data_IF_792986543116
#
_entry.id   IF_792986543116
#
_cell.length_a   1.000
_cell.length_b   1.000
_cell.length_c   1.000
_cell.angle_alpha   90.00
_cell.angle_beta   90.00
_cell.angle_gamma   90.00
#
_symmetry.space_group_name_H-M   'P 1'
#
loop_
_entity.id
_entity.type
_entity.pdbx_description
1 polymer ?
#
# COMPACT_ATOMS: atom_id res chain seq x y z
N UNK A 1 27.79 -4.12 16.40
CA UNK A 1 27.55 -2.66 15.66
C UNK A 1 27.39 -2.55 14.31
N UNK A 2 26.19 -3.00 13.94
CA UNK A 2 26.05 -3.31 12.45
C UNK A 2 25.00 -2.35 11.61
N UNK A 3 25.43 -2.21 10.18
CA UNK A 3 24.97 -0.47 9.83
C UNK A 3 23.55 -0.44 8.86
N UNK A 4 23.17 0.56 9.82
CA UNK A 4 21.16 0.49 9.29
C UNK A 4 21.83 1.60 8.39
N UNK A 5 22.50 1.42 7.09
CA UNK A 5 22.88 2.53 5.94
C UNK A 5 22.30 1.81 4.79
N UNK A 6 21.98 0.75 4.36
CA UNK A 6 21.42 0.29 3.10
C UNK A 6 20.42 0.71 2.30
N UNK A 7 19.38 0.93 3.05
CA UNK A 7 18.04 1.12 2.37
C UNK A 7 17.89 2.69 1.68
N UNK A 8 18.37 3.10 2.32
CA UNK A 8 18.10 5.07 2.33
C UNK A 8 18.35 5.66 0.91
N UNK A 9 19.28 4.21 0.27
CA UNK A 9 20.42 5.04 -0.92
C UNK A 9 20.59 4.99 -2.24
N UNK A 10 18.50 4.55 -2.89
CA UNK A 10 18.79 4.33 -4.10
C UNK A 10 17.52 5.77 -4.32
N UNK A 11 16.73 5.92 -3.15
CA UNK A 11 15.24 7.01 -3.71
C UNK A 11 16.09 8.23 -3.03
N UNK A 12 16.91 8.55 -2.10
CA UNK A 12 17.51 10.02 -1.83
C UNK A 12 18.37 10.30 -3.03
N UNK A 13 19.44 9.19 -4.08
CA UNK A 13 20.00 9.13 -4.86
C UNK A 13 19.06 9.79 -6.25
N UNK A 14 18.35 9.71 -6.73
CA UNK A 14 17.04 10.08 -7.31
C UNK A 14 16.72 11.20 -7.40
N UNK A 15 16.35 11.84 -6.18
CA UNK A 15 15.87 12.88 -5.48
C UNK A 15 16.64 13.98 -5.52
N UNK A 16 17.42 13.66 -5.39
CA UNK A 16 19.34 14.79 -5.28
C UNK A 16 19.51 14.83 -6.61
N UNK A 17 19.56 14.10 -7.13
CA UNK A 17 20.11 14.36 -8.46
C UNK A 17 18.97 14.79 -9.78
N UNK A 18 17.56 15.18 -9.11
CA UNK A 18 16.86 16.00 -10.17
C UNK A 18 16.58 17.12 -9.06
N UNK A 19 16.89 17.44 -7.90
CA UNK A 19 16.55 18.93 -7.44
C UNK A 19 18.30 19.35 -7.97
N UNK A 20 19.46 18.61 -8.31
CA UNK A 20 20.92 19.54 -8.90
C UNK A 20 20.61 19.67 -10.28
N UNK A 21 19.48 19.28 -10.59
CA UNK A 21 19.43 19.38 -12.84
C UNK A 21 20.51 18.61 -13.24
N UNK A 22 21.03 17.42 -12.48
CA UNK A 22 22.09 16.50 -13.21
C UNK A 22 20.98 15.64 -13.77
N UNK A 23 21.18 14.96 -15.26
CA UNK A 23 20.75 13.79 -15.88
C UNK A 23 21.10 12.77 -15.04
N UNK A 24 20.22 12.10 -14.44
CA UNK A 24 20.79 10.33 -13.82
C UNK A 24 20.85 9.88 -15.09
N UNK A 25 22.12 8.41 -15.13
CA UNK A 25 22.45 7.76 -15.78
C UNK A 25 22.18 6.69 -14.86
N UNK A 26 21.85 5.88 -15.07
CA UNK A 26 20.96 4.65 -14.42
C UNK A 26 22.17 3.92 -14.38
N UNK A 27 22.81 3.13 -13.72
CA UNK A 27 23.34 1.73 -13.42
C UNK A 27 22.94 0.62 -14.22
N UNK A 28 23.20 0.41 -15.86
CA UNK A 28 22.53 -0.48 -16.63
C UNK A 28 23.86 -1.66 -16.17
N UNK A 29 23.31 -2.83 -15.59
CA UNK A 29 23.97 -4.72 -15.48
C UNK A 29 23.21 -5.48 -15.92
N UNK A 30 23.30 -5.92 -16.70
CA UNK A 30 22.57 -7.41 -17.52
C UNK A 30 21.31 -6.40 -17.90
N UNK A 31 21.15 -6.13 -19.04
CA UNK A 31 20.02 -5.50 -19.60
C UNK A 31 19.23 -6.62 -20.27
N UNK A 32 18.09 -7.12 -19.55
CA UNK A 32 16.97 -7.76 -19.82
C UNK A 32 16.16 -6.57 -20.91
N UNK A 33 15.62 -7.49 -21.76
CA UNK A 33 14.11 -6.81 -22.65
C UNK A 33 13.15 -7.35 -22.10
N UNK A 34 12.24 -6.42 -21.38
CA UNK A 34 10.80 -6.69 -20.55
C UNK A 34 9.62 -6.05 -21.08
N UNK A 35 8.72 -7.28 -21.55
CA UNK A 35 7.76 -6.62 -22.02
C UNK A 35 6.30 -6.94 -21.11
N UNK A 36 5.59 -5.41 -20.93
CA UNK A 36 4.82 -5.32 -20.30
C UNK A 36 3.56 -5.69 -20.73
N UNK A 37 2.42 -6.57 -20.41
CA UNK A 37 1.24 -6.51 -20.64
C UNK A 37 0.17 -6.08 -19.54
N UNK A 38 -0.88 -5.29 -19.84
CA UNK A 38 -1.83 -5.04 -18.82
C UNK A 38 -3.04 -6.21 -19.44
N UNK A 39 -3.56 -7.12 -18.38
CA UNK A 39 -4.39 -7.78 -18.63
C UNK A 39 -5.77 -7.20 -17.71
N UNK A 40 -6.73 -7.57 -17.91
CA UNK A 40 -8.02 -7.23 -17.86
C UNK A 40 -7.96 -8.31 -15.65
N UNK A 41 -9.09 -8.00 -15.48
CA UNK A 41 -9.02 -8.81 -13.92
C UNK A 41 -9.93 -10.10 -14.23
N UNK A 42 -10.22 -10.81 -13.91
CA UNK A 42 -11.25 -11.91 -13.63
C UNK A 42 -11.90 -12.45 -15.15
N UNK A 43 -11.12 -12.13 -16.19
CA UNK A 43 -11.50 -13.08 -17.52
C UNK A 43 -10.28 -14.42 -17.67
N UNK A 44 -10.42 -14.94 -16.45
CA UNK A 44 -9.96 -16.90 -16.79
C UNK A 44 -8.46 -16.55 -16.94
N UNK A 45 -7.56 -15.98 -16.62
CA UNK A 45 -6.21 -15.69 -17.45
C UNK A 45 -5.21 -16.59 -16.56
N UNK A 46 -5.40 -17.81 -16.66
CA UNK A 46 -5.30 -18.76 -15.21
C UNK A 46 -3.68 -18.32 -14.55
N UNK A 47 -2.50 -17.93 -15.45
CA UNK A 47 -1.26 -17.52 -14.83
C UNK A 47 -1.48 -16.13 -13.63
N UNK A 48 -2.33 -15.12 -13.96
CA UNK A 48 -3.05 -14.10 -13.50
C UNK A 48 -3.40 -14.60 -12.31
N UNK A 49 -4.64 -15.64 -12.58
CA UNK A 49 -5.25 -15.72 -11.42
C UNK A 49 -4.17 -17.00 -10.04
N UNK A 50 -3.62 -17.66 -10.71
CA UNK A 50 -2.76 -17.85 -9.80
C UNK A 50 -1.77 -17.17 -8.84
N UNK A 51 -1.34 -16.33 -9.78
CA UNK A 51 -0.74 -15.36 -9.20
C UNK A 51 -1.11 -14.52 -7.90
N UNK A 52 -2.50 -14.26 -8.09
CA UNK A 52 -3.55 -13.19 -7.15
C UNK A 52 -4.00 -14.54 -6.02
N UNK A 53 -3.92 -15.37 -6.39
CA UNK A 53 -4.23 -16.73 -5.09
C UNK A 53 -3.14 -16.79 -4.55
N UNK A 54 -1.69 -16.93 -4.73
CA UNK A 54 -0.87 -16.71 -3.97
C UNK A 54 -0.29 -15.60 -3.13
N UNK A 55 -0.57 -14.56 -4.16
CA UNK A 55 -1.21 -13.27 -3.27
C UNK A 55 -2.11 -12.98 -2.22
N UNK A 56 -3.22 -13.29 -2.15
CA UNK A 56 -3.97 -13.74 -1.16
C UNK A 56 -3.91 -14.64 -0.03
N UNK A 57 -3.09 -15.63 -0.18
CA UNK A 57 -2.53 -16.71 1.11
C UNK A 57 -1.22 -15.91 1.63
N UNK A 58 -0.39 -15.15 0.67
CA UNK A 58 0.65 -14.28 1.53
C UNK A 58 0.25 -13.18 2.16
N UNK A 59 -0.76 -13.41 1.87
CA UNK A 59 -1.69 -11.45 2.80
C UNK A 59 -2.37 -12.49 4.22
N UNK A 60 -2.88 -13.36 4.29
CA UNK A 60 -3.29 -14.26 5.11
C UNK A 60 -2.69 -14.64 6.18
N UNK A 61 -1.34 -14.68 5.44
CA UNK A 61 0.14 -14.96 7.12
C UNK A 61 0.80 -16.08 6.22
N UNK A 62 0.22 -16.56 4.74
CA UNK A 62 1.45 -18.35 4.64
C UNK A 62 2.08 -17.36 3.48
N UNK A 63 3.51 -17.72 4.37
CA UNK A 63 4.69 -17.42 3.26
C UNK A 63 5.67 -18.20 3.11
N UNK A 64 6.48 -17.76 1.99
CA UNK A 64 7.91 -19.27 1.59
C UNK A 64 8.19 -18.81 2.74
N UNK A 65 9.56 -19.91 2.84
CA UNK A 65 10.33 -19.80 3.39
C UNK A 65 11.15 -18.36 3.36
N UNK A 66 11.82 -17.58 4.82
CA UNK A 66 12.71 -16.57 4.33
C UNK A 66 13.99 -16.44 3.52
N UNK A 67 14.14 -17.81 3.52
CA UNK A 67 15.57 -18.05 2.43
C UNK A 67 14.74 -17.77 0.90
N UNK A 68 14.54 -18.08 0.62
CA UNK A 68 13.64 -17.97 -0.61
C UNK A 68 13.26 -16.74 -1.03
N UNK A 69 12.65 -15.94 -0.40
CA UNK A 69 12.31 -14.92 -0.42
C UNK A 69 13.03 -13.30 -1.00
N UNK A 70 12.91 -12.08 -1.98
CA UNK A 70 14.36 -11.25 -2.08
C UNK A 70 14.76 -10.72 -0.75
N UNK A 71 15.89 -10.57 -0.65
CA UNK A 71 16.36 -9.56 0.87
C UNK A 71 15.64 -9.10 1.65
N UNK A 72 14.70 -8.20 0.49
CA UNK A 72 14.08 -7.15 1.48
C UNK A 72 12.79 -7.58 1.96
N UNK A 73 12.34 -8.55 1.81
CA UNK A 73 11.18 -9.32 2.36
C UNK A 73 11.63 -9.89 3.05
N UNK A 74 12.37 -10.49 3.48
CA UNK A 74 12.95 -11.35 4.64
C UNK A 74 13.14 -11.09 6.52
N UNK A 75 13.29 -9.76 5.86
CA UNK A 75 13.60 -8.40 7.21
C UNK A 75 11.88 -8.09 7.88
N UNK A 76 11.60 -8.17 9.01
CA UNK A 76 10.65 -7.63 9.53
C UNK A 76 10.67 -6.75 10.63
N UNK A 77 9.69 -5.34 10.71
CA UNK A 77 8.59 -5.36 10.54
C UNK A 77 8.45 -5.18 8.89
N UNK A 78 7.80 -5.27 7.56
CA UNK A 78 7.86 -4.94 6.46
C UNK A 78 7.15 -3.39 6.37
N UNK A 79 7.60 -2.38 5.55
CA UNK A 79 7.12 -1.09 5.42
C UNK A 79 5.85 -1.31 4.80
N UNK A 80 5.21 -0.11 6.21
CA UNK A 80 3.75 -0.36 5.80
C UNK A 80 3.41 0.27 4.59
N UNK A 81 2.65 -0.37 3.80
CA UNK A 81 1.88 0.25 2.39
C UNK A 81 1.41 1.71 2.23
N UNK A 82 1.41 2.03 1.79
CA UNK A 82 0.43 3.44 1.35
C UNK A 82 -1.22 3.36 1.70
N UNK A 83 -1.31 2.40 0.76
CA UNK A 83 -3.18 1.79 1.18
C UNK A 83 -3.14 1.50 2.13
N UNK A 84 -2.39 0.65 3.42
CA UNK A 84 -2.49 0.51 4.54
C UNK A 84 -2.52 1.87 5.48
N UNK A 85 -1.89 2.59 5.76
CA UNK A 85 -1.88 3.89 6.17
C UNK A 85 -2.93 4.82 5.89
N UNK A 86 -3.44 4.92 4.59
CA UNK A 86 -4.86 5.21 4.07
C UNK A 86 -5.64 4.99 4.68
N UNK A 87 -5.95 3.44 4.34
CA UNK A 87 -7.20 2.83 5.71
C UNK A 87 -7.24 2.61 6.68
N UNK A 88 -5.99 3.15 7.39
CA UNK A 88 -6.29 3.24 9.03
C UNK A 88 -6.40 5.05 9.27
N UNK A 89 -6.00 6.06 8.41
CA UNK A 89 -6.63 6.91 8.63
C UNK A 89 -7.77 6.77 8.33
N UNK A 90 -8.25 6.55 7.55
CA UNK A 90 -9.70 6.97 7.35
C UNK A 90 -10.90 5.99 8.50
N UNK A 91 -9.84 5.22 8.90
CA UNK A 91 -10.93 4.71 9.60
C UNK A 91 -10.81 5.31 11.23
N UNK A 92 -9.62 5.41 11.41
CA UNK A 92 -9.83 6.69 12.71
C UNK A 92 -9.97 8.31 12.33
N UNK A 93 -10.77 8.88 11.17
CA UNK A 93 -11.16 9.65 10.97
C UNK A 93 -13.05 9.46 11.14
N UNK A 94 -13.24 8.58 10.28
CA UNK A 94 -14.80 7.88 10.56
C UNK A 94 -15.18 7.67 11.65
N UNK A 95 -14.40 7.41 12.77
CA UNK A 95 -14.52 6.95 14.38
C UNK A 95 -14.68 8.70 15.01
N UNK A 96 -13.36 9.35 14.23
CA UNK A 96 -13.88 10.81 15.04
C UNK A 96 -14.99 11.36 14.95
N UNK A 97 -15.41 11.29 13.24
CA UNK A 97 -17.04 12.18 12.57
C UNK A 97 -18.30 11.07 13.62
N UNK A 98 -17.71 10.22 13.65
CA UNK A 98 -19.30 9.46 14.41
C UNK A 98 -19.82 10.00 15.72
N UNK A 99 -18.64 10.38 16.63
CA UNK A 99 -18.49 10.98 18.05
C UNK A 99 -18.79 12.62 17.78
N UNK A 100 -18.22 13.22 16.98
CA UNK A 100 -19.06 14.47 16.54
C UNK A 100 -20.17 14.65 15.84
N UNK A 101 -20.96 13.45 15.05
CA UNK A 101 -21.93 13.46 14.71
C UNK A 101 -22.93 13.59 16.02
N UNK A 102 -22.93 12.35 16.37
CA UNK A 102 -23.72 12.04 18.13
C UNK A 102 -24.36 13.22 18.92
N UNK A 103 -22.65 13.70 19.02
CA UNK A 103 -22.53 15.21 19.55
C UNK A 103 -23.56 16.57 18.94
N UNK A 104 -23.71 16.12 17.66
CA UNK A 104 -24.51 17.41 16.99
C UNK A 104 -26.08 17.64 17.58
N UNK A 105 -26.57 18.74 17.41
CA UNK A 105 -27.98 19.64 17.93
C UNK A 105 -28.78 18.80 16.74
N UNK A 106 -28.40 18.04 15.57
CA UNK A 106 -28.92 17.39 14.51
C UNK A 106 -29.15 16.31 14.25
N UNK A 107 -28.64 15.81 15.77
CA UNK A 107 -28.47 13.95 15.73
C UNK A 107 -29.61 13.34 15.94
N UNK A 108 -30.62 13.97 17.09
CA UNK A 108 -31.65 13.59 17.67
C UNK A 108 -32.93 14.06 16.95
N UNK A 109 -32.94 14.25 15.76
CA UNK A 109 -33.60 14.58 14.43
C UNK A 109 -33.53 13.85 13.42
N UNK A 110 -32.40 13.85 12.91
CA UNK A 110 -31.81 12.42 12.08
C UNK A 110 -31.46 11.24 11.77
N UNK A 111 -31.46 11.16 13.36
CA UNK A 111 -31.08 9.08 13.53
C UNK A 111 -32.14 8.50 13.03
N UNK A 112 -33.41 8.48 13.31
CA UNK A 112 -34.45 7.70 12.92
C UNK A 112 -34.84 7.59 11.49
N UNK A 113 -34.44 8.99 10.58
CA UNK A 113 -34.55 8.83 9.29
C UNK A 113 -33.47 8.36 8.39
N UNK A 114 -32.01 8.53 9.20
CA UNK A 114 -30.89 7.60 8.52
C UNK A 114 -30.04 7.37 9.38
N UNK A 115 -30.31 6.18 9.93
CA UNK A 115 -29.26 5.23 10.61
C UNK A 115 -27.39 5.17 10.58
N UNK A 116 -27.29 5.72 9.39
CA UNK A 116 -26.41 5.31 8.58
C UNK A 116 -25.35 6.59 8.39
N UNK A 117 -25.79 7.53 9.47
CA UNK A 117 -25.00 9.09 9.11
C UNK A 117 -24.26 9.02 10.42
N UNK A 118 -22.78 9.64 10.42
CA UNK A 118 -22.50 10.03 8.93
C UNK A 118 -21.96 8.97 7.84
N UNK A 119 -22.42 9.32 7.00
CA UNK A 119 -22.43 8.37 5.41
C UNK A 119 -21.10 7.89 5.29
N UNK A 120 -20.18 7.06 4.66
CA UNK A 120 -18.97 6.27 4.19
C UNK A 120 -18.76 7.45 2.67
N UNK A 121 -19.61 7.29 2.10
CA UNK A 121 -19.68 8.12 0.71
C UNK A 121 -19.38 9.39 0.67
N UNK A 122 -18.63 10.25 1.37
CA UNK A 122 -18.10 11.53 1.71
C UNK A 122 -16.88 11.27 2.57
N UNK A 123 -16.38 10.15 2.65
CA UNK A 123 -14.83 10.03 3.04
C UNK A 123 -14.00 9.08 1.83
#
# INVERSE_FOLDING_TARGET
>A
MYTMQQKHFSYSRITYAMRKGTKWKGQKRGVVDVQLHWIPAHLGFGPNERADEEAKLAAQGNSSNPKDLPVFLRHKPLPSSISALRQENLTALHKHWKRRWKSSPRYPRLKDIDKNLPSKNFL
#
